data_IF_739909053552
#
_entry.id   IF_739909053552
#
_cell.length_a   1.000
_cell.length_b   1.000
_cell.length_c   1.000
_cell.angle_alpha   90.00
_cell.angle_beta   90.00
_cell.angle_gamma   90.00
#
_symmetry.space_group_name_H-M   'P 1'
#
loop_
_entity.id
_entity.type
_entity.pdbx_description
1 polymer ?
#
# COMPACT_ATOMS: atom_id res chain seq x y z
N UNK A 1 24.97 -26.66 -30.31
CA UNK A 1 26.14 -26.95 -28.43
C UNK A 1 24.90 -26.02 -27.66
N UNK A 2 24.91 -26.95 -26.74
CA UNK A 2 23.70 -26.55 -25.65
C UNK A 2 24.96 -25.59 -24.89
N UNK A 3 24.78 -24.11 -24.46
CA UNK A 3 25.62 -23.20 -23.89
C UNK A 3 24.47 -23.31 -22.55
N UNK A 4 25.59 -23.33 -21.31
CA UNK A 4 24.97 -23.18 -19.78
C UNK A 4 25.20 -21.66 -19.34
N UNK A 5 24.13 -21.09 -18.58
CA UNK A 5 24.10 -19.91 -18.08
C UNK A 5 23.75 -20.47 -16.56
N UNK A 6 24.76 -20.75 -15.40
CA UNK A 6 24.45 -21.01 -14.21
C UNK A 6 24.25 -19.57 -13.25
N UNK A 7 23.05 -19.59 -12.09
CA UNK A 7 23.52 -18.61 -11.41
C UNK A 7 23.62 -19.24 -9.95
N UNK A 8 24.42 -18.65 -9.08
CA UNK A 8 24.25 -19.14 -7.45
C UNK A 8 23.17 -18.09 -6.75
N UNK A 9 22.46 -18.30 -6.15
CA UNK A 9 21.84 -17.62 -5.46
C UNK A 9 21.41 -18.02 -3.66
N UNK A 10 20.62 -17.01 -2.42
CA UNK A 10 20.39 -17.51 -1.29
C UNK A 10 19.28 -17.57 -1.25
N UNK A 11 18.68 -18.71 -0.54
CA UNK A 11 16.72 -18.17 -0.15
C UNK A 11 16.63 -18.20 1.05
N UNK A 12 16.21 -17.31 1.39
CA UNK A 12 16.43 -17.05 2.93
C UNK A 12 14.86 -17.74 3.46
N UNK A 13 14.02 -18.44 2.79
CA UNK A 13 12.68 -19.25 3.25
C UNK A 13 12.79 -20.02 2.16
N UNK A 14 12.29 -21.17 2.69
CA UNK A 14 12.06 -22.49 1.48
C UNK A 14 10.19 -22.33 1.40
N UNK A 15 10.14 -22.36 0.29
CA UNK A 15 8.39 -22.40 -0.20
C UNK A 15 8.48 -22.47 -2.00
N UNK A 16 7.64 -21.95 -2.43
CA UNK A 16 7.29 -22.33 -4.28
C UNK A 16 7.51 -20.81 -4.39
N UNK A 17 8.13 -20.47 -5.75
CA UNK A 17 8.52 -19.66 -6.35
C UNK A 17 8.20 -19.21 -8.10
N UNK A 18 7.72 -18.75 -7.92
CA UNK A 18 7.45 -18.51 -9.76
C UNK A 18 8.76 -17.42 -10.13
N UNK A 19 9.24 -18.42 -11.54
CA UNK A 19 10.38 -17.77 -11.94
C UNK A 19 9.96 -16.84 -12.87
N UNK A 20 10.33 -15.87 -13.26
CA UNK A 20 10.66 -15.08 -14.19
C UNK A 20 11.75 -14.79 -14.92
N UNK A 21 11.44 -14.26 -16.26
CA UNK A 21 12.85 -14.13 -16.99
C UNK A 21 12.39 -12.68 -18.38
N UNK A 22 13.15 -12.05 -17.83
CA UNK A 22 12.77 -10.03 -18.87
C UNK A 22 13.12 -10.83 -20.53
N UNK A 23 12.37 -10.31 -20.98
CA UNK A 23 12.28 -10.35 -22.76
C UNK A 23 12.85 -9.65 -23.20
N UNK A 24 13.92 -8.80 -23.41
CA UNK A 24 14.30 -8.59 -23.71
C UNK A 24 14.77 -8.19 -25.40
N UNK A 25 14.38 -7.25 -26.19
CA UNK A 25 14.23 -6.91 -27.37
C UNK A 25 15.35 -7.50 -28.77
N UNK A 26 16.18 -8.09 -28.35
CA UNK A 26 17.36 -9.31 -28.82
C UNK A 26 16.55 -10.68 -29.14
N UNK A 27 15.85 -10.86 -28.01
CA UNK A 27 15.08 -12.35 -28.35
C UNK A 27 13.80 -11.58 -29.33
N UNK A 28 13.37 -10.79 -29.01
CA UNK A 28 12.44 -10.77 -30.55
C UNK A 28 12.83 -10.79 -32.13
N UNK A 29 14.35 -10.79 -32.11
CA UNK A 29 14.75 -10.80 -33.44
C UNK A 29 14.46 -12.67 -33.93
N UNK A 30 15.05 -13.16 -33.04
CA UNK A 30 15.33 -14.66 -32.66
C UNK A 30 13.39 -14.89 -33.36
N UNK A 31 12.90 -14.30 -32.78
CA UNK A 31 11.25 -14.16 -33.15
C UNK A 31 10.92 -14.34 -34.60
N UNK A 32 11.92 -13.54 -35.18
CA UNK A 32 11.51 -13.31 -36.79
C UNK A 32 11.67 -13.95 -37.93
N UNK A 33 12.68 -14.38 -37.62
CA UNK A 33 13.32 -15.23 -38.58
C UNK A 33 13.43 -16.91 -38.67
N UNK A 34 12.54 -17.31 -37.65
CA UNK A 34 12.69 -19.22 -37.26
C UNK A 34 11.45 -19.73 -36.01
N UNK A 35 10.38 -18.85 -36.07
CA UNK A 35 8.78 -19.35 -35.44
C UNK A 35 7.54 -19.33 -36.29
N UNK A 36 7.59 -20.40 -36.86
CA UNK A 36 6.29 -20.84 -37.17
C UNK A 36 5.86 -21.80 -35.80
N UNK A 37 4.80 -20.68 -34.76
CA UNK A 37 3.74 -21.37 -34.26
C UNK A 37 3.86 -22.55 -32.59
N UNK A 38 4.91 -22.29 -32.36
CA UNK A 38 5.53 -23.17 -31.10
C UNK A 38 6.17 -21.99 -29.91
N UNK A 39 5.21 -21.82 -28.70
CA UNK A 39 5.18 -20.69 -27.83
C UNK A 39 7.20 -21.14 -27.04
N UNK A 40 7.47 -19.61 -27.11
CA UNK A 40 8.89 -19.72 -26.20
C UNK A 40 8.89 -20.42 -25.04
N UNK A 41 7.76 -20.96 -24.03
CA UNK A 41 7.26 -21.65 -23.03
C UNK A 41 7.65 -23.34 -23.13
N UNK A 42 7.87 -23.54 -24.39
CA UNK A 42 7.67 -25.51 -24.69
C UNK A 42 9.58 -25.56 -25.19
N UNK A 43 10.21 -24.17 -25.23
CA UNK A 43 11.41 -24.60 -25.48
C UNK A 43 12.86 -24.26 -24.54
N UNK A 44 12.27 -23.81 -23.19
CA UNK A 44 12.91 -23.09 -22.39
C UNK A 44 13.24 -23.96 -21.17
N UNK A 45 13.79 -24.73 -20.67
CA UNK A 45 13.68 -25.66 -19.28
C UNK A 45 14.46 -25.06 -18.23
N UNK A 46 14.45 -25.15 -17.13
CA UNK A 46 14.95 -25.13 -15.73
C UNK A 46 15.35 -26.41 -14.96
N UNK A 47 16.88 -25.59 -14.64
CA UNK A 47 17.63 -27.01 -13.77
C UNK A 47 17.68 -25.96 -12.99
N UNK A 48 17.31 -26.66 -11.39
CA UNK A 48 17.83 -26.08 -10.20
C UNK A 48 18.56 -27.28 -9.54
N UNK A 49 20.31 -27.00 -9.04
CA UNK A 49 21.00 -27.83 -8.23
C UNK A 49 21.31 -28.84 -8.96
N UNK A 50 21.27 -28.91 -10.52
CA UNK A 50 21.69 -30.00 -11.64
C UNK A 50 20.41 -30.58 -11.68
N UNK A 51 19.35 -30.53 -11.31
CA UNK A 51 18.25 -31.50 -11.36
C UNK A 51 17.08 -30.76 -12.66
N UNK A 52 16.45 -30.93 -13.90
CA UNK A 52 15.69 -30.40 -13.91
C UNK A 52 14.47 -30.74 -13.60
N UNK A 53 13.54 -29.34 -13.68
CA UNK A 53 12.53 -29.22 -13.49
C UNK A 53 11.30 -28.97 -13.99
N UNK A 54 10.32 -29.64 -14.36
CA UNK A 54 8.66 -29.38 -14.83
C UNK A 54 8.34 -28.48 -14.76
N UNK A 55 8.24 -27.38 -15.77
CA UNK A 55 7.95 -25.87 -15.23
C UNK A 55 6.37 -26.27 -15.45
N UNK A 56 5.55 -26.41 -14.53
CA UNK A 56 3.88 -26.11 -14.42
C UNK A 56 3.71 -25.08 -15.73
N UNK A 57 2.76 -25.04 -16.93
CA UNK A 57 2.62 -24.69 -17.96
C UNK A 57 2.60 -22.71 -17.76
N UNK A 58 3.26 -22.44 -18.38
CA UNK A 58 3.36 -20.63 -18.74
C UNK A 58 1.96 -19.73 -19.04
N UNK A 59 1.26 -19.58 -18.10
CA UNK A 59 0.50 -18.84 -18.28
C UNK A 59 1.25 -17.15 -18.44
N UNK A 60 0.31 -16.60 -18.98
CA UNK A 60 1.13 -15.22 -19.42
C UNK A 60 0.63 -14.23 -18.43
N UNK A 61 1.77 -14.06 -17.61
CA UNK A 61 1.70 -13.16 -16.73
C UNK A 61 1.21 -11.85 -16.86
N UNK A 62 0.51 -11.44 -15.94
CA UNK A 62 -0.05 -9.97 -15.80
C UNK A 62 0.95 -8.65 -15.47
N UNK A 63 2.07 -9.23 -15.60
CA UNK A 63 3.68 -8.47 -15.21
C UNK A 63 4.56 -7.50 -16.45
N UNK A 64 3.49 -7.07 -16.95
CA UNK A 64 3.49 -6.49 -17.74
C UNK A 64 4.45 -6.76 -19.19
N UNK A 65 4.33 -6.07 -20.74
CA UNK A 65 4.21 -6.32 -21.31
C UNK A 65 6.50 -7.52 -22.11
N UNK A 66 6.85 -7.36 -21.34
CA UNK A 66 8.20 -7.75 -21.54
C UNK A 66 8.70 -8.91 -20.36
N UNK A 67 7.67 -9.16 -19.28
CA UNK A 67 8.05 -10.66 -18.29
C UNK A 67 7.42 -11.75 -19.12
N UNK A 68 8.64 -12.45 -18.94
CA UNK A 68 7.87 -14.71 -19.35
C UNK A 68 8.03 -14.94 -18.22
N UNK A 69 6.54 -15.71 -17.74
CA UNK A 69 6.63 -16.22 -16.64
C UNK A 69 6.86 -17.63 -17.18
N UNK A 70 8.24 -17.99 -16.24
CA UNK A 70 9.07 -19.85 -16.75
C UNK A 70 7.47 -21.20 -16.14
N UNK A 71 7.55 -20.85 -14.92
CA UNK A 71 6.50 -21.47 -13.82
C UNK A 71 7.29 -21.43 -12.74
N UNK A 72 6.68 -22.24 -11.90
CA UNK A 72 6.41 -22.34 -10.07
C UNK A 72 7.78 -23.20 -10.24
N UNK A 73 8.87 -23.50 -9.14
CA UNK A 73 9.99 -24.01 -9.20
C UNK A 73 9.68 -24.08 -7.03
N UNK A 74 9.67 -25.25 -6.35
CA UNK A 74 9.86 -25.34 -5.11
C UNK A 74 11.72 -25.14 -4.57
N UNK A 75 11.72 -24.29 -3.87
CA UNK A 75 13.39 -24.29 -3.34
C UNK A 75 12.94 -24.16 -1.60
N UNK A 76 14.03 -25.00 -0.88
CA UNK A 76 14.90 -24.37 0.71
C UNK A 76 15.30 -23.72 0.98
N UNK A 77 15.62 -23.33 2.50
CA UNK A 77 16.25 -22.14 2.57
C UNK A 77 17.83 -22.57 2.35
N UNK A 78 18.52 -22.06 1.75
CA UNK A 78 19.99 -21.97 1.68
C UNK A 78 20.25 -21.56 0.27
N UNK A 79 21.94 -21.80 -0.10
CA UNK A 79 22.63 -21.65 -1.25
C UNK A 79 21.46 -22.84 -2.16
N UNK A 80 21.62 -21.98 -3.88
CA UNK A 80 20.53 -22.81 -4.78
C UNK A 80 21.53 -22.88 -5.90
N UNK A 81 21.85 -23.27 -6.93
CA UNK A 81 21.76 -22.76 -8.54
C UNK A 81 20.72 -22.86 -9.60
N UNK A 82 20.56 -21.75 -10.18
CA UNK A 82 19.60 -21.66 -11.18
C UNK A 82 20.10 -22.07 -12.37
N UNK A 83 19.62 -22.64 -13.70
CA UNK A 83 20.32 -23.09 -14.59
C UNK A 83 18.89 -23.26 -15.67
N UNK A 84 18.68 -21.97 -16.79
CA UNK A 84 17.78 -22.00 -18.13
C UNK A 84 18.86 -22.94 -18.91
N UNK A 85 17.83 -23.79 -19.59
CA UNK A 85 18.59 -24.16 -21.00
C UNK A 85 17.13 -24.21 -21.79
N UNK A 86 18.28 -24.67 -23.30
CA UNK A 86 16.85 -24.33 -24.14
C UNK A 86 17.33 -25.42 -25.13
N UNK A 87 16.37 -25.77 -25.94
CA UNK A 87 16.00 -26.86 -26.71
C UNK A 87 16.21 -26.20 -28.13
N UNK A 88 17.27 -26.68 -29.00
CA UNK A 88 17.44 -25.94 -30.68
C UNK A 88 17.56 -24.44 -30.98
N UNK A 89 17.42 -23.47 -29.78
CA UNK A 89 18.09 -22.10 -29.59
C UNK A 89 19.26 -22.21 -29.56
N UNK A 90 20.37 -21.07 -30.65
CA UNK A 90 21.26 -20.59 -29.89
C UNK A 90 21.83 -19.67 -29.40
N UNK A 91 21.50 -20.36 -27.83
CA UNK A 91 21.64 -19.31 -26.20
C UNK A 91 22.75 -18.08 -26.54
N UNK A 92 23.07 -17.64 -27.35
CA UNK A 92 24.11 -16.83 -27.51
C UNK A 92 23.81 -15.07 -27.67
N UNK A 93 22.45 -15.11 -28.07
CA UNK A 93 21.22 -14.04 -28.27
C UNK A 93 21.16 -13.99 -26.52
N UNK A 94 20.83 -14.62 -25.78
CA UNK A 94 19.93 -14.34 -24.50
C UNK A 94 20.64 -14.24 -23.52
N UNK A 95 21.13 -13.02 -23.49
CA UNK A 95 21.95 -12.49 -22.40
C UNK A 95 20.96 -12.57 -21.04
N UNK A 96 21.01 -13.67 -20.54
CA UNK A 96 20.14 -13.84 -19.52
C UNK A 96 21.49 -13.54 -17.85
N UNK A 97 21.48 -11.97 -18.20
CA UNK A 97 22.78 -11.41 -17.04
C UNK A 97 21.61 -10.23 -16.46
N UNK A 98 21.48 -10.42 -15.71
CA UNK A 98 20.52 -9.15 -14.53
C UNK A 98 19.48 -9.70 -14.41
N UNK A 99 18.44 -10.49 -15.28
CA UNK A 99 17.10 -10.29 -15.17
C UNK A 99 16.39 -11.48 -14.95
N UNK A 100 16.43 -12.13 -13.64
CA UNK A 100 16.03 -13.35 -13.32
C UNK A 100 15.50 -13.02 -12.12
N UNK A 101 14.00 -12.93 -11.75
CA UNK A 101 13.33 -12.38 -10.85
C UNK A 101 12.24 -13.84 -9.92
N UNK A 102 13.17 -14.29 -8.74
CA UNK A 102 11.71 -15.48 -8.08
C UNK A 102 11.16 -14.76 -7.36
N UNK A 103 9.68 -14.77 -7.31
CA UNK A 103 9.01 -14.04 -6.91
C UNK A 103 8.34 -15.46 -6.05
N UNK A 104 8.37 -15.15 -4.55
CA UNK A 104 8.00 -16.23 -3.28
C UNK A 104 6.07 -16.43 -4.03
N UNK A 105 5.84 -17.72 -4.18
CA UNK A 105 4.75 -17.28 -4.52
C UNK A 105 3.91 -18.00 -3.30
N UNK A 106 3.75 -16.91 -2.39
CA UNK A 106 2.92 -16.91 -1.03
C UNK A 106 1.44 -16.66 -1.39
N UNK A 107 0.81 -17.95 -1.04
CA UNK A 107 -0.56 -17.39 -0.87
C UNK A 107 -1.09 -16.45 0.22
N UNK A 108 -0.90 -15.22 -0.24
CA UNK A 108 -0.58 -14.10 0.71
C UNK A 108 -1.97 -14.60 1.80
N UNK A 109 -1.64 -14.88 2.70
CA UNK A 109 -1.92 -15.07 4.26
C UNK A 109 -2.15 -13.56 4.99
N UNK A 110 -2.63 -12.20 3.72
CA UNK A 110 -3.30 -11.03 3.95
C UNK A 110 -3.78 -11.37 4.82
N UNK A 111 -3.98 -11.04 5.80
CA UNK A 111 -5.06 -11.11 7.30
C UNK A 111 -6.21 -10.48 6.17
N UNK A 112 -7.83 -11.44 6.75
CA UNK A 112 -8.91 -10.39 5.99
C UNK A 112 -9.03 -9.26 6.31
N UNK A 113 -8.96 -8.10 6.10
CA UNK A 113 -9.47 -6.87 6.24
C UNK A 113 -10.21 -6.50 6.93
N UNK A 114 -10.47 -6.02 8.21
CA UNK A 114 -11.56 -5.89 9.29
C UNK A 114 -13.09 -5.28 7.92
N UNK A 115 -14.04 -5.50 8.42
CA UNK A 115 -15.51 -4.95 7.84
C UNK A 115 -15.78 -3.42 8.23
N UNK A 116 -15.47 -2.28 7.49
CA UNK A 116 -15.31 -0.54 7.57
C UNK A 116 -16.79 -0.33 7.04
N UNK A 117 -17.26 0.44 7.58
CA UNK A 117 -18.73 1.03 7.07
C UNK A 117 -18.39 2.76 8.09
N UNK A 118 -18.59 3.81 7.39
CA UNK A 118 -18.63 5.01 7.46
C UNK A 118 -19.79 6.44 7.21
N UNK A 119 -19.44 6.74 8.07
CA UNK A 119 -20.48 8.00 8.15
C UNK A 119 -20.03 9.27 8.52
N UNK A 120 -20.23 10.40 7.07
CA UNK A 120 -19.79 11.34 7.24
C UNK A 120 -20.55 12.46 8.46
N UNK A 121 -20.26 12.82 9.33
CA UNK A 121 -21.47 13.91 10.26
C UNK A 121 -21.61 15.39 9.89
N UNK A 122 -19.40 16.00 9.82
CA UNK A 122 -19.76 16.71 8.68
C UNK A 122 -18.65 16.79 8.38
N UNK A 123 -18.18 18.06 7.92
CA UNK A 123 -16.86 17.94 7.13
C UNK A 123 -15.61 18.12 7.83
N UNK A 124 -15.87 18.13 8.82
CA UNK A 124 -14.53 18.14 10.41
C UNK A 124 -14.81 16.92 10.81
N UNK A 125 -15.83 16.27 11.03
CA UNK A 125 -16.10 14.83 11.60
C UNK A 125 -16.83 13.79 11.12
N UNK A 126 -15.97 12.75 11.22
CA UNK A 126 -16.49 11.36 10.62
C UNK A 126 -16.16 10.41 11.95
N UNK A 127 -17.34 9.28 11.49
CA UNK A 127 -17.49 8.47 12.34
C UNK A 127 -17.12 6.85 11.41
N UNK A 128 -16.04 6.25 12.08
CA UNK A 128 -16.22 4.76 10.74
C UNK A 128 -16.38 3.87 12.40
N UNK A 129 -16.49 2.86 12.15
CA UNK A 129 -17.28 1.49 12.35
C UNK A 129 -16.59 0.55 11.47
N UNK A 130 -15.86 -0.27 12.41
CA UNK A 130 -14.54 -1.43 12.63
C UNK A 130 -15.29 -2.81 12.84
N UNK A 131 -15.72 -3.74 12.57
CA UNK A 131 -16.43 -5.05 12.72
C UNK A 131 -14.63 -5.94 12.52
N UNK A 132 -14.87 -7.08 12.99
CA UNK A 132 -14.09 -8.59 12.98
C UNK A 132 -12.59 -7.75 12.56
N UNK A 133 -12.11 -7.03 13.51
CA UNK A 133 -10.43 -6.81 13.12
C UNK A 133 -9.44 -7.87 13.31
N UNK A 134 -9.00 -8.19 12.68
CA UNK A 134 -8.00 -9.97 13.28
C UNK A 134 -6.79 -9.71 13.82
N UNK A 135 -6.59 -8.63 12.57
CA UNK A 135 -4.79 -8.04 12.86
C UNK A 135 -4.71 -6.55 12.40
N UNK A 136 -3.69 -5.78 12.94
CA UNK A 136 -3.58 -4.71 12.80
C UNK A 136 -3.54 -4.54 10.87
N UNK A 137 -3.92 -3.06 10.84
CA UNK A 137 -4.08 -3.18 9.73
C UNK A 137 -4.07 -1.06 9.68
N UNK A 138 -4.04 -1.00 8.07
CA UNK A 138 -3.74 1.05 7.75
C UNK A 138 -5.52 1.12 7.61
N UNK A 139 -6.37 2.12 8.12
CA UNK A 139 -7.15 3.05 7.66
C UNK A 139 -6.89 4.32 7.11
N UNK A 140 -7.04 4.19 6.26
CA UNK A 140 -6.84 5.21 4.78
C UNK A 140 -8.23 6.26 4.90
N UNK A 141 -7.82 7.52 5.29
CA UNK A 141 -8.86 8.31 5.14
C UNK A 141 -8.72 9.18 3.79
N UNK A 142 -9.27 9.20 2.26
CA UNK A 142 -9.58 9.61 1.27
C UNK A 142 -9.39 11.26 1.12
N UNK A 143 -8.73 12.05 2.10
CA UNK A 143 -8.90 13.67 2.39
C UNK A 143 -7.38 13.77 2.26
N UNK A 144 -7.07 14.64 1.39
CA UNK A 144 -5.99 15.43 1.55
C UNK A 144 -5.07 15.58 3.19
N UNK A 145 -4.11 15.07 2.75
CA UNK A 145 -3.16 15.15 4.81
C UNK A 145 -2.87 16.10 5.17
N UNK A 146 -3.58 16.18 6.72
CA UNK A 146 -3.11 17.05 7.39
C UNK A 146 -2.81 16.70 8.53
N UNK A 147 -2.16 17.21 9.39
CA UNK A 147 -1.20 16.62 10.73
C UNK A 147 -2.38 16.89 11.74
N UNK A 148 -3.66 18.20 11.20
CA UNK A 148 -4.53 19.07 12.29
C UNK A 148 -5.51 18.06 12.29
N UNK A 149 -5.80 16.84 11.41
CA UNK A 149 -6.37 15.64 11.35
C UNK A 149 -6.43 14.65 12.43
N UNK A 150 -6.97 14.19 13.27
CA UNK A 150 -7.13 13.39 14.28
C UNK A 150 -7.93 12.06 14.42
N UNK A 151 -7.16 10.73 14.48
CA UNK A 151 -8.41 9.92 14.55
C UNK A 151 -8.22 8.94 16.72
N UNK A 152 -9.44 8.94 16.84
CA UNK A 152 -9.59 8.61 18.15
C UNK A 152 -10.59 7.15 17.80
N UNK A 153 -9.83 5.92 18.51
CA UNK A 153 -10.37 4.74 18.83
C UNK A 153 -11.42 5.05 20.37
N UNK A 154 -12.89 4.66 19.65
CA UNK A 154 -13.85 4.57 21.31
C UNK A 154 -14.27 2.89 21.00
N UNK A 155 -13.87 2.64 22.18
CA UNK A 155 -14.38 1.53 22.58
C UNK A 155 -16.06 2.24 22.89
N UNK A 156 -16.97 1.21 22.67
CA UNK A 156 -18.55 0.83 22.56
C UNK A 156 -19.40 1.04 23.67
N UNK A 157 -18.28 -0.07 24.57
CA UNK A 157 -18.89 -0.97 25.46
C UNK A 157 -18.50 0.21 26.82
N UNK A 158 -17.06 0.56 26.93
CA UNK A 158 -17.04 1.58 28.27
C UNK A 158 -16.85 3.33 27.70
N UNK A 159 -17.03 3.51 26.19
CA UNK A 159 -17.47 4.68 25.83
C UNK A 159 -16.03 5.49 26.12
N UNK A 160 -14.43 4.77 26.30
CA UNK A 160 -13.52 5.30 26.46
C UNK A 160 -13.21 5.50 25.19
N UNK A 161 -12.05 6.61 24.99
CA UNK A 161 -12.23 7.62 23.62
C UNK A 161 -10.58 7.24 24.20
N UNK A 162 -9.65 7.07 23.21
CA UNK A 162 -8.13 7.45 23.08
C UNK A 162 -7.76 8.25 21.73
N UNK A 163 -6.50 8.53 21.87
CA UNK A 163 -6.38 9.43 20.56
C UNK A 163 -5.19 8.33 19.63
N UNK A 164 -5.05 7.94 18.47
CA UNK A 164 -4.29 7.18 17.92
C UNK A 164 -2.63 8.08 18.02
N UNK A 165 -1.62 8.07 18.23
CA UNK A 165 -0.38 8.82 18.40
C UNK A 165 -0.03 9.13 16.93
N UNK A 166 0.30 10.26 16.73
CA UNK A 166 0.74 11.14 15.80
C UNK A 166 2.03 10.46 15.24
N UNK A 167 2.72 9.97 15.82
CA UNK A 167 3.51 8.55 14.67
C UNK A 167 3.22 7.46 13.95
N UNK A 168 1.74 7.28 14.01
CA UNK A 168 0.90 6.01 13.44
C UNK A 168 0.07 7.26 12.46
N UNK A 169 0.06 8.56 12.48
CA UNK A 169 -0.38 9.21 10.77
C UNK A 169 0.35 9.83 9.77
N UNK A 170 0.35 9.01 9.24
CA UNK A 170 1.30 9.57 7.76
C UNK A 170 -0.07 9.67 6.57
N UNK A 171 0.90 10.21 5.12
CA UNK A 171 0.20 9.88 3.99
C UNK A 171 0.48 8.56 3.58
N UNK A 172 -0.53 7.95 2.30
CA UNK A 172 -0.65 7.26 1.55
C UNK A 172 -1.44 7.52 -0.09
N UNK A 173 -0.73 7.00 -0.91
CA UNK A 173 -1.17 7.35 -2.38
C UNK A 173 -0.89 8.95 -2.35
N UNK A 174 0.27 8.90 -2.28
CA UNK A 174 0.61 10.79 -2.59
C UNK A 174 -0.16 11.87 -1.84
N UNK A 175 -1.31 11.85 -1.08
CA UNK A 175 -2.22 12.93 -0.70
C UNK A 175 -2.88 12.42 0.74
N UNK A 176 -3.14 10.94 0.68
CA UNK A 176 -4.36 10.88 1.47
C UNK A 176 -4.25 10.85 3.00
N UNK A 177 -4.90 11.42 4.28
CA UNK A 177 -4.19 10.87 5.75
C UNK A 177 -4.52 9.38 5.68
N UNK A 178 -3.66 9.06 6.55
CA UNK A 178 -3.72 7.52 6.90
C UNK A 178 -3.54 7.08 8.32
N UNK A 179 -3.95 6.00 9.19
CA UNK A 179 -3.25 5.70 10.59
C UNK A 179 -3.35 4.42 10.85
N UNK A 180 -2.30 3.84 11.52
CA UNK A 180 -1.93 2.55 11.44
C UNK A 180 -2.40 2.24 12.75
N UNK A 181 -3.74 1.24 12.40
CA UNK A 181 -4.55 0.74 14.27
C UNK A 181 -4.33 -0.72 14.34
N UNK A 182 -3.87 -0.91 15.42
CA UNK A 182 -3.50 -2.37 16.16
C UNK A 182 -4.36 -2.48 17.39
N UNK A 183 -5.86 -2.43 17.45
CA UNK A 183 -6.83 -2.10 18.08
C UNK A 183 -7.37 -3.35 17.59
N UNK A 184 -7.70 -4.49 18.25
CA UNK A 184 -8.87 -5.37 17.02
C UNK A 184 -9.97 -5.37 17.94
N UNK A 185 -10.50 -6.51 17.08
CA UNK A 185 -12.56 -6.95 17.31
C UNK A 185 -13.07 -5.53 17.05
N UNK A 186 -14.05 -5.26 17.34
CA UNK A 186 -15.34 -4.62 17.29
C UNK A 186 -15.50 -3.20 18.25
N UNK A 187 -15.16 -2.18 17.12
CA UNK A 187 -15.03 -0.54 17.45
C UNK A 187 -15.67 0.47 16.71
N UNK A 188 -15.58 1.95 17.17
CA UNK A 188 -15.50 3.08 16.43
C UNK A 188 -14.05 3.61 16.74
N UNK A 189 -14.04 4.70 15.11
CA UNK A 189 -13.18 5.57 15.07
C UNK A 189 -13.93 6.65 14.66
N UNK A 190 -13.52 7.69 15.41
CA UNK A 190 -13.82 8.84 15.31
C UNK A 190 -12.72 9.54 15.14
N UNK A 191 -13.14 10.67 13.58
CA UNK A 191 -11.74 10.97 12.38
C UNK A 191 -12.31 12.54 12.59
N UNK A 192 -11.42 13.50 13.46
CA UNK A 192 -12.10 15.10 13.56
C UNK A 192 -10.78 16.15 13.19
N UNK A 193 -11.33 16.69 12.58
CA UNK A 193 -10.47 17.77 11.93
C UNK A 193 -10.22 19.07 13.20
N UNK A 194 -8.64 19.18 14.36
CA UNK A 194 -8.82 19.93 15.22
C UNK A 194 -8.99 21.36 15.35
N UNK A 195 -8.13 22.06 14.29
CA UNK A 195 -8.45 23.74 14.04
C UNK A 195 -9.35 24.33 14.21
N UNK A 196 -11.18 23.33 13.60
CA UNK A 196 -12.51 23.59 13.92
C UNK A 196 -12.72 24.28 15.38
N UNK A 197 -12.19 23.56 16.56
CA UNK A 197 -12.15 23.78 17.75
C UNK A 197 -11.64 25.50 18.31
N UNK A 198 -10.65 25.79 17.25
CA UNK A 198 -10.17 26.92 17.81
C UNK A 198 -10.76 28.24 17.11
N UNK A 199 -11.36 27.99 15.69
CA UNK A 199 -12.25 28.87 15.31
C UNK A 199 -13.32 29.27 16.25
N UNK A 200 -14.11 27.89 16.81
CA UNK A 200 -15.32 27.90 17.90
C UNK A 200 -14.59 29.15 18.98
N UNK A 201 -13.52 28.86 19.49
CA UNK A 201 -13.08 29.77 20.41
C UNK A 201 -12.94 31.29 20.27
N UNK A 202 -12.17 31.32 19.10
CA UNK A 202 -11.67 32.79 18.66
C UNK A 202 -13.17 33.68 17.94
N UNK A 203 -14.48 32.83 17.60
CA UNK A 203 -16.15 33.44 17.28
C UNK A 203 -16.37 34.01 19.00
N UNK A 204 -16.58 33.07 19.92
CA UNK A 204 -16.78 33.13 21.40
C UNK A 204 -15.71 34.54 21.44
N UNK A 205 -14.97 34.70 21.69
CA UNK A 205 -14.37 35.98 21.73
C UNK A 205 -14.47 37.04 20.93
N UNK A 206 -14.38 37.25 19.48
CA UNK A 206 -15.12 37.95 18.66
C UNK A 206 -16.38 38.45 19.09
N UNK A 207 -17.62 37.42 19.42
CA UNK A 207 -18.66 38.40 19.97
C UNK A 207 -18.72 38.87 21.49
N UNK A 208 -18.06 38.54 22.17
CA UNK A 208 -17.92 38.89 23.47
C UNK A 208 -16.74 40.49 23.37
N UNK A 209 -15.92 40.49 22.81
CA UNK A 209 -15.54 41.75 22.34
C UNK A 209 -16.23 42.76 21.78
N UNK A 210 -16.92 42.38 20.58
CA UNK A 210 -18.32 43.24 19.89
C UNK A 210 -19.26 43.57 20.78
N UNK A 211 -19.32 42.71 21.83
CA UNK A 211 -20.54 43.34 22.95
C UNK A 211 -19.73 44.52 23.56
N UNK A 212 -18.80 44.05 24.13
CA UNK A 212 -18.42 44.81 25.22
C UNK A 212 -17.32 46.44 24.78
N UNK A 213 -17.40 46.45 23.12
CA UNK A 213 -17.24 47.90 22.20
C UNK A 213 -18.17 48.34 22.15
N UNK A 214 -19.61 47.89 21.93
CA UNK A 214 -20.95 48.26 21.75
C UNK A 214 -21.08 48.74 22.85
N UNK A 215 -21.18 48.10 24.12
CA UNK A 215 -21.26 48.26 25.33
C UNK A 215 -20.61 50.05 25.51
N UNK A 216 -19.77 50.04 25.51
CA UNK A 216 -18.30 50.81 25.64
C UNK A 216 -18.87 52.52 25.01
N UNK A 217 -19.34 51.99 24.02
CA UNK A 217 -19.59 53.22 22.92
C UNK A 217 -21.15 54.12 23.90
N UNK A 218 -21.67 52.95 23.65
CA UNK A 218 -23.34 53.66 24.14
C UNK A 218 -22.85 54.39 25.86
N UNK A 219 -22.03 54.13 26.65
CA UNK A 219 -21.66 54.67 27.90
C UNK A 219 -20.99 55.93 27.85
N UNK A 220 -20.25 55.64 26.88
CA UNK A 220 -19.42 57.20 26.22
C UNK A 220 -20.32 58.06 25.51
N UNK A 221 -21.20 57.72 25.00
CA UNK A 221 -22.42 58.54 24.01
C UNK A 221 -23.36 58.75 25.37
N UNK A 222 -23.64 58.42 26.07
CA UNK A 222 -25.01 58.86 27.28
C UNK A 222 -23.97 59.76 28.61
N UNK A 223 -22.61 59.18 28.53
CA UNK A 223 -21.40 60.71 29.80
C UNK A 223 -21.71 61.80 28.53
N UNK A 224 -21.00 61.97 27.15
CA UNK A 224 -21.31 63.39 27.02
C UNK A 224 -22.38 63.98 26.27
N UNK A 225 -23.84 63.04 26.58
CA UNK A 225 -24.72 64.09 26.56
C UNK A 225 -25.20 64.65 28.06
N UNK A 226 -24.34 64.33 29.17
CA UNK A 226 -25.14 65.05 30.54
C UNK A 226 -24.28 65.73 30.81
N UNK A 227 -23.08 66.40 29.77
CA UNK A 227 -21.98 67.36 30.08
C UNK A 227 -22.38 68.04 29.32
N UNK A 228 -23.18 68.22 28.33
CA UNK A 228 -23.89 69.51 27.51
C UNK A 228 -24.97 69.81 27.79
N UNK A 229 -26.03 69.67 28.91
CA UNK A 229 -26.80 70.14 29.75
C UNK A 229 -26.37 70.91 31.02
#
# INVERSE_FOLDING_TARGET
ALKRVEEQFFVPQGGAYEVFVYDDARIQNLNRQSLSEQNLSTRLGIEVDGVPVEVASAGSSGAGDNWVALGTIRLTPGNHSLKITSQGLPINDVKINNNLVLHLERKQDKPDPPGISFRKINPTRYVVEVKEATSPYLLVFSESFNPAWRAYVVDTETGRRERIPDERHFWVNGYANSWWVDKLGDYQIQVEFWPQRLVYWGAVISVITLIASVLYYFIDARRRRRHIS
#
